data_IF_156940361843
#
_entry.id   IF_156940361843
#
_cell.length_a   1.000
_cell.length_b   1.000
_cell.length_c   1.000
_cell.angle_alpha   90.00
_cell.angle_beta   90.00
_cell.angle_gamma   90.00
#
_symmetry.space_group_name_H-M   'P 1'
#
loop_
_entity.id
_entity.type
_entity.pdbx_description
1 polymer ?
#
# COMPACT_ATOMS: atom_id res chain seq x y z
N UNK A 1 6.76 -26.23 49.61
CA UNK A 1 6.60 -24.33 49.77
C UNK A 1 7.50 -23.37 48.75
N UNK A 2 8.93 -24.00 49.18
CA UNK A 2 9.34 -22.68 48.11
C UNK A 2 8.97 -22.47 47.08
N UNK A 3 8.87 -23.75 46.53
CA UNK A 3 8.25 -23.23 44.59
C UNK A 3 7.24 -22.31 44.93
N UNK A 4 6.09 -22.59 45.34
CA UNK A 4 4.91 -21.43 45.18
C UNK A 4 5.16 -19.96 45.32
N UNK A 5 5.88 -19.86 46.64
CA UNK A 5 6.53 -18.36 46.78
C UNK A 5 7.39 -17.76 45.37
N UNK A 6 7.81 -18.70 44.55
CA UNK A 6 8.57 -18.09 43.53
C UNK A 6 7.50 -18.32 41.85
N UNK A 7 6.48 -18.49 42.25
CA UNK A 7 5.58 -18.41 40.79
C UNK A 7 4.59 -17.14 41.57
N UNK A 8 4.36 -16.94 42.56
CA UNK A 8 3.31 -15.65 43.22
C UNK A 8 4.39 -14.31 42.80
N UNK A 9 6.06 -14.39 43.10
CA UNK A 9 6.61 -13.48 43.27
C UNK A 9 6.95 -13.27 41.45
N UNK A 10 7.09 -13.95 40.58
CA UNK A 10 6.68 -13.99 38.98
C UNK A 10 5.78 -13.47 38.44
N UNK A 11 4.50 -13.83 39.23
CA UNK A 11 3.42 -13.68 38.46
C UNK A 11 3.35 -11.66 39.07
N UNK A 12 3.50 -11.73 40.25
CA UNK A 12 3.56 -10.26 40.59
C UNK A 12 4.77 -9.22 39.64
N UNK A 13 5.67 -9.69 39.63
CA UNK A 13 6.80 -8.87 38.54
C UNK A 13 6.24 -8.65 37.18
N UNK A 14 5.49 -9.49 36.53
CA UNK A 14 4.55 -9.89 35.06
C UNK A 14 3.40 -8.60 34.85
N UNK A 15 2.79 -8.46 36.48
CA UNK A 15 1.79 -7.72 36.64
C UNK A 15 2.58 -5.96 36.89
N UNK A 16 3.38 -5.18 37.40
CA UNK A 16 4.07 -4.71 37.25
C UNK A 16 4.58 -3.88 36.12
N UNK A 17 5.48 -4.89 35.47
CA UNK A 17 6.18 -4.66 34.36
C UNK A 17 4.83 -4.43 33.23
N UNK A 18 3.86 -5.02 33.04
CA UNK A 18 2.62 -4.56 32.38
C UNK A 18 1.83 -3.45 32.18
N UNK A 19 1.46 -3.01 34.28
CA UNK A 19 1.40 -1.72 34.25
C UNK A 19 2.55 -0.50 34.01
N UNK A 20 3.89 -0.86 34.26
CA UNK A 20 4.58 0.17 33.96
C UNK A 20 4.89 0.36 32.68
N UNK A 21 4.56 -0.54 31.08
CA UNK A 21 4.09 -0.54 29.95
C UNK A 21 2.89 0.33 29.99
N UNK A 22 1.72 -0.20 30.31
CA UNK A 22 1.03 0.85 29.73
C UNK A 22 1.02 2.31 30.05
N UNK A 23 1.68 2.55 30.82
CA UNK A 23 2.34 3.90 31.37
C UNK A 23 3.35 4.45 29.69
N UNK A 24 4.00 3.60 29.41
CA UNK A 24 4.72 4.13 28.25
C UNK A 24 3.91 3.72 27.23
N UNK A 25 3.00 3.31 26.96
CA UNK A 25 1.72 3.14 25.40
C UNK A 25 1.81 4.71 25.43
N UNK A 26 1.34 5.55 26.42
CA UNK A 26 0.97 6.44 26.08
C UNK A 26 1.80 7.76 25.83
N UNK A 27 2.95 7.50 26.08
CA UNK A 27 4.00 8.41 25.25
C UNK A 27 4.14 7.73 23.95
N UNK A 28 4.26 6.80 23.37
CA UNK A 28 4.88 6.07 22.36
C UNK A 28 3.61 6.17 20.60
N UNK A 29 2.55 6.42 21.03
CA UNK A 29 1.78 6.42 19.89
C UNK A 29 1.63 7.98 19.08
N UNK A 30 2.46 8.60 19.69
CA UNK A 30 2.90 9.67 19.10
C UNK A 30 4.41 10.18 18.09
N UNK A 31 5.08 8.43 18.42
CA UNK A 31 6.94 8.32 17.73
C UNK A 31 6.34 7.68 16.27
N UNK A 32 5.07 7.02 16.26
CA UNK A 32 5.19 6.06 15.52
C UNK A 32 4.46 6.43 13.75
N UNK A 33 4.20 7.48 13.50
CA UNK A 33 4.03 8.05 12.21
C UNK A 33 4.99 8.70 11.93
N UNK A 34 6.09 8.67 12.29
CA UNK A 34 7.40 9.35 11.47
C UNK A 34 8.48 8.80 10.65
N UNK A 35 8.47 7.05 11.59
CA UNK A 35 9.69 6.72 11.51
C UNK A 35 9.35 5.38 10.38
N UNK A 36 7.96 5.00 9.81
CA UNK A 36 7.88 4.04 8.99
C UNK A 36 8.13 4.42 7.09
N UNK A 37 7.79 5.83 7.14
CA UNK A 37 7.52 6.92 5.95
C UNK A 37 9.11 6.58 5.16
N UNK A 38 10.06 6.22 5.72
CA UNK A 38 11.46 6.85 5.04
C UNK A 38 12.15 5.31 4.62
N UNK A 39 11.45 4.38 4.91
CA UNK A 39 12.53 2.62 4.69
C UNK A 39 11.82 2.29 3.23
N UNK A 40 12.95 1.87 2.38
CA UNK A 40 12.44 1.20 1.06
C UNK A 40 13.05 -0.57 0.96
N UNK A 41 13.19 -0.84 2.10
CA UNK A 41 14.21 -2.15 2.71
C UNK A 41 12.64 -2.97 3.61
N UNK A 42 12.15 -3.75 2.40
CA UNK A 42 11.41 -4.95 2.81
C UNK A 42 11.82 -5.49 4.30
N UNK A 43 13.28 -6.26 4.43
CA UNK A 43 14.01 -6.33 5.86
C UNK A 43 13.77 -5.75 6.82
N UNK A 44 13.96 -4.41 6.41
CA UNK A 44 13.95 -3.20 7.92
C UNK A 44 12.43 -3.03 8.03
N UNK A 45 11.60 -2.82 7.06
CA UNK A 45 10.35 -2.80 7.45
C UNK A 45 9.62 -4.10 8.54
N UNK A 46 9.97 -5.40 8.17
CA UNK A 46 9.74 -6.36 8.69
C UNK A 46 10.13 -6.28 10.12
N UNK A 47 11.55 -6.11 10.30
CA UNK A 47 11.92 -5.78 11.61
C UNK A 47 11.95 -4.66 12.54
N UNK A 48 11.28 -4.02 11.78
CA UNK A 48 10.84 -2.49 12.62
C UNK A 48 9.11 -3.03 12.79
N UNK A 49 8.18 -3.47 12.20
CA UNK A 49 6.90 -3.86 12.50
C UNK A 49 7.51 -5.24 13.66
N UNK A 50 8.54 -5.68 13.59
CA UNK A 50 8.42 -7.26 15.06
C UNK A 50 8.83 -6.25 16.20
N UNK A 51 9.95 -5.35 16.01
CA UNK A 51 9.91 -4.79 17.00
C UNK A 51 8.81 -3.51 17.93
N UNK A 52 8.15 -3.30 16.78
CA UNK A 52 6.97 -2.43 17.39
C UNK A 52 5.82 -3.01 18.04
N UNK A 53 5.28 -2.28 18.80
CA UNK A 53 4.65 -2.75 19.81
C UNK A 53 3.85 -4.17 20.05
N UNK A 54 2.87 -4.01 18.66
CA UNK A 54 2.14 -5.63 18.33
C UNK A 54 2.92 -6.76 17.65
N UNK A 55 4.51 -6.47 16.83
CA UNK A 55 5.29 -7.46 17.03
C UNK A 55 5.52 -8.10 18.44
N UNK A 56 6.37 -7.29 19.37
CA UNK A 56 6.94 -6.87 20.33
C UNK A 56 5.84 -8.21 21.33
N UNK A 57 4.56 -7.73 20.96
CA UNK A 57 3.29 -8.42 22.40
C UNK A 57 3.40 -9.79 21.49
N UNK A 58 3.14 -10.26 20.67
CA UNK A 58 3.31 -11.45 20.16
C UNK A 58 4.47 -12.17 20.81
N UNK A 59 5.57 -11.36 20.28
CA UNK A 59 6.75 -12.52 21.04
C UNK A 59 6.69 -12.52 22.65
N UNK A 60 6.27 -11.73 23.76
CA UNK A 60 5.40 -11.40 24.86
C UNK A 60 5.07 -12.59 24.95
N UNK A 61 3.89 -12.99 24.44
CA UNK A 61 2.73 -13.87 24.72
C UNK A 61 3.12 -15.54 23.95
N UNK A 62 3.93 -15.32 22.92
CA UNK A 62 5.06 -16.94 23.62
C UNK A 62 5.35 -16.69 24.28
N UNK A 63 6.28 -16.05 25.00
CA UNK A 63 7.32 -15.79 26.36
C UNK A 63 6.24 -16.84 27.63
N UNK A 64 5.40 -16.15 27.77
CA UNK A 64 4.31 -16.23 28.67
C UNK A 64 3.88 -17.78 28.17
N UNK A 65 3.23 -18.60 27.20
CA UNK A 65 2.72 -19.50 27.02
C UNK A 65 3.91 -20.55 27.12
N UNK A 66 4.95 -20.03 26.74
CA UNK A 66 6.18 -21.12 27.03
C UNK A 66 6.19 -21.36 28.54
N UNK A 67 5.91 -20.23 29.08
CA UNK A 67 6.73 -20.21 30.69
C UNK A 67 5.37 -21.45 31.13
N UNK A 68 3.76 -21.05 30.99
CA UNK A 68 2.86 -22.05 31.38
C UNK A 68 3.30 -23.34 30.82
N UNK A 69 3.66 -23.34 29.81
CA UNK A 69 3.87 -24.85 29.38
C UNK A 69 5.11 -26.03 29.92
N UNK A 70 6.07 -24.83 30.07
CA UNK A 70 7.34 -25.40 30.81
C UNK A 70 7.03 -25.53 32.44
N UNK A 71 6.22 -24.56 33.22
CA UNK A 71 5.80 -25.03 34.66
C UNK A 71 5.08 -26.21 34.45
N UNK A 72 3.71 -26.88 33.69
CA UNK A 72 2.62 -27.89 34.01
C UNK A 72 3.98 -28.69 33.56
N UNK A 73 4.43 -28.94 32.44
CA UNK A 73 5.35 -30.30 32.98
C UNK A 73 6.06 -29.88 33.46
N UNK A 74 6.71 -29.46 34.23
CA UNK A 74 7.51 -29.52 35.79
C UNK A 74 6.59 -30.22 37.20
N UNK A 75 5.49 -29.46 36.89
CA UNK A 75 4.19 -29.95 37.98
C UNK A 75 3.85 -31.57 37.34
N UNK A 76 3.83 -31.98 36.83
CA UNK A 76 3.82 -33.26 35.71
C UNK A 76 4.39 -34.43 36.37
N UNK A 77 5.53 -33.55 36.35
CA UNK A 77 6.99 -34.92 36.36
C UNK A 77 7.09 -34.92 37.84
N UNK A 78 6.99 -34.01 38.60
CA UNK A 78 7.28 -33.91 40.12
C UNK A 78 5.64 -34.71 41.33
N UNK A 79 5.06 -34.55 40.47
CA UNK A 79 3.87 -35.43 40.80
C UNK A 79 3.54 -37.39 40.72
N UNK A 80 4.45 -37.27 39.46
CA UNK A 80 4.99 -38.80 39.38
C UNK A 80 5.91 -39.19 40.07
N UNK A 81 6.82 -38.96 40.72
CA UNK A 81 7.69 -38.95 41.69
C UNK A 81 7.60 -39.70 43.32
N UNK A 82 6.58 -38.84 43.75
CA UNK A 82 6.39 -38.84 45.18
C UNK A 82 5.00 -39.43 45.77
N UNK A 83 4.36 -40.32 44.37
CA UNK A 83 3.03 -40.67 44.53
C UNK A 83 2.70 -41.52 46.39
N UNK A 84 2.17 -41.20 47.40
CA UNK A 84 0.92 -41.15 47.99
C UNK A 84 -0.67 -41.08 47.54
N UNK A 85 -1.04 -42.20 47.04
CA UNK A 85 -2.66 -42.46 46.09
C UNK A 85 -3.17 -41.32 46.55
N UNK A 86 -3.36 -40.99 47.88
CA UNK A 86 -4.96 -40.32 47.98
C UNK A 86 -4.49 -39.06 47.77
N UNK A 87 -3.25 -37.94 48.03
CA UNK A 87 -2.72 -36.62 47.88
C UNK A 87 -3.08 -36.87 46.35
N UNK A 88 -3.13 -37.07 45.18
CA UNK A 88 -2.76 -37.42 43.87
C UNK A 88 -4.36 -36.61 43.39
N UNK A 89 -5.20 -37.44 44.18
CA UNK A 89 -7.07 -37.10 44.10
C UNK A 89 -7.33 -36.05 43.95
N UNK A 90 -7.09 -35.37 45.06
CA UNK A 90 -6.97 -33.60 45.63
C UNK A 90 -6.13 -32.71 44.82
N UNK A 91 -4.74 -33.38 44.03
CA UNK A 91 -3.83 -32.30 43.43
C UNK A 91 -4.52 -32.72 42.14
N UNK A 92 -5.65 -33.66 41.31
CA UNK A 92 -5.94 -33.49 40.21
C UNK A 92 -6.87 -33.01 40.24
N UNK A 93 -8.08 -32.49 40.97
CA UNK A 93 -9.24 -31.83 41.35
C UNK A 93 -9.01 -30.02 40.95
N UNK A 94 -7.39 -29.68 41.96
CA UNK A 94 -7.01 -28.74 42.10
C UNK A 94 -6.71 -28.41 40.64
N UNK A 95 -5.79 -29.02 40.01
CA UNK A 95 -5.29 -29.25 38.45
C UNK A 95 -6.77 -28.97 37.85
N UNK A 96 -8.01 -29.54 37.77
CA UNK A 96 -9.04 -29.13 36.84
C UNK A 96 -9.53 -27.96 36.95
N UNK A 97 -9.96 -27.44 38.17
CA UNK A 97 -10.32 -26.46 38.44
C UNK A 97 -9.50 -25.32 38.06
N UNK A 98 -7.92 -25.40 37.87
CA UNK A 98 -6.81 -24.33 37.32
C UNK A 98 -7.09 -24.26 35.64
N UNK A 99 -7.61 -26.05 35.05
CA UNK A 99 -7.61 -26.01 33.88
C UNK A 99 -9.13 -24.97 33.18
N UNK A 100 -10.05 -25.63 34.23
CA UNK A 100 -11.51 -25.06 34.04
C UNK A 100 -11.26 -22.96 33.45
N UNK A 101 -10.62 -23.03 34.50
CA UNK A 101 -10.14 -21.10 34.77
C UNK A 101 -9.29 -21.04 33.45
N UNK A 102 -8.16 -21.86 33.01
CA UNK A 102 -7.42 -21.44 31.89
C UNK A 102 -8.12 -21.10 31.14
N UNK A 103 -9.28 -22.31 30.40
CA UNK A 103 -10.08 -22.42 29.62
C UNK A 103 -10.62 -21.33 29.20
N UNK A 104 -11.52 -20.54 30.33
CA UNK A 104 -12.14 -19.15 29.94
C UNK A 104 -10.71 -18.12 29.47
N UNK A 105 -9.92 -18.31 30.04
CA UNK A 105 -8.78 -17.27 29.39
C UNK A 105 -8.71 -17.87 28.15
N UNK A 106 -8.26 -18.82 27.34
CA UNK A 106 -7.49 -19.45 26.29
C UNK A 106 -8.64 -18.48 24.96
N UNK A 107 -10.10 -18.56 25.77
CA UNK A 107 -11.59 -18.62 24.88
C UNK A 107 -11.60 -16.73 24.69
N UNK A 108 -11.11 -16.23 25.90
CA UNK A 108 -11.21 -14.20 25.56
C UNK A 108 -9.69 -14.37 25.33
N UNK A 109 -9.03 -14.72 25.29
CA UNK A 109 -7.36 -14.50 24.10
C UNK A 109 -8.12 -14.54 22.91
N UNK A 110 -8.79 -15.67 22.72
CA UNK A 110 -9.27 -15.74 21.10
C UNK A 110 -9.68 -14.39 20.58
N UNK A 111 -10.96 -14.29 21.51
CA UNK A 111 -12.19 -13.55 21.37
C UNK A 111 -11.65 -12.54 20.72
N UNK A 112 -10.53 -11.90 21.57
CA UNK A 112 -9.90 -10.72 21.69
C UNK A 112 -9.06 -10.45 20.58
N UNK A 113 -7.96 -11.51 20.42
CA UNK A 113 -7.60 -11.72 18.75
C UNK A 113 -8.03 -11.16 17.29
N UNK A 114 -8.94 -12.16 17.80
CA UNK A 114 -10.32 -11.81 16.11
C UNK A 114 -10.75 -10.82 16.41
N UNK A 115 -11.19 -10.03 17.46
CA UNK A 115 -11.92 -8.57 17.39
C UNK A 115 -10.86 -7.95 16.79
N UNK A 116 -9.52 -8.07 17.63
CA UNK A 116 -8.76 -6.75 17.14
C UNK A 116 -8.06 -7.03 15.72
N UNK A 117 -7.91 -7.98 15.01
CA UNK A 117 -7.93 -8.46 13.41
C UNK A 117 -9.07 -8.01 12.57
N UNK A 118 -10.10 -8.14 13.11
CA UNK A 118 -10.94 -7.80 12.70
C UNK A 118 -11.48 -6.20 12.34
N UNK A 119 -10.72 -5.64 13.44
CA UNK A 119 -10.61 -4.06 13.63
C UNK A 119 -9.75 -3.35 12.66
N UNK A 120 -8.52 -4.18 13.06
CA UNK A 120 -7.48 -3.43 12.12
C UNK A 120 -7.04 -3.90 10.82
N UNK A 121 -7.92 -5.23 10.06
CA UNK A 121 -7.95 -5.49 8.88
C UNK A 121 -8.43 -4.28 7.99
N UNK A 122 -9.60 -4.53 8.01
CA UNK A 122 -10.46 -2.88 7.42
C UNK A 122 -9.55 -1.56 7.76
N UNK A 123 -9.14 -1.18 8.66
CA UNK A 123 -8.27 -0.01 8.63
C UNK A 123 -6.48 -0.11 7.75
N UNK A 124 -6.38 -0.83 7.80
CA UNK A 124 -4.96 -1.35 6.74
C UNK A 124 -5.52 -1.34 5.50
N UNK A 125 -6.84 -1.87 4.94
CA UNK A 125 -7.21 -1.85 3.58
C UNK A 125 -7.88 -0.80 3.18
N UNK A 126 -8.31 0.06 3.87
CA UNK A 126 -8.89 2.04 3.68
C UNK A 126 -7.16 2.51 3.77
N UNK A 127 -6.07 2.30 4.53
CA UNK A 127 -5.33 3.25 4.15
C UNK A 127 -4.56 2.70 2.82
N UNK A 128 -4.01 1.44 2.78
CA UNK A 128 -3.51 1.36 1.15
C UNK A 128 -4.35 2.06 0.24
N UNK A 129 -5.85 1.54 0.30
CA UNK A 129 -6.64 2.38 -1.31
C UNK A 129 -6.69 3.88 -1.08
N UNK A 130 -6.08 4.53 -0.26
CA UNK A 130 -5.62 5.91 -0.59
C UNK A 130 -4.61 6.47 -1.23
N UNK A 131 -3.86 5.33 -1.71
CA UNK A 131 -2.47 5.39 -2.38
C UNK A 131 -2.72 5.06 -4.26
N UNK A 132 -4.10 4.32 -4.33
CA UNK A 132 -4.17 4.16 -5.54
C UNK A 132 -5.55 4.60 -6.58
N UNK A 133 -5.39 5.08 -7.69
CA UNK A 133 -6.75 5.53 -8.13
C UNK A 133 -7.32 3.90 -9.04
N UNK A 134 -8.68 3.36 -8.59
CA UNK A 134 -9.33 2.65 -8.94
C UNK A 134 -10.55 3.09 -10.49
N UNK A 135 -10.17 2.88 -11.74
CA UNK A 135 -10.86 3.01 -12.85
C UNK A 135 -12.28 2.16 -12.30
N UNK A 136 -13.37 2.46 -12.84
CA UNK A 136 -14.66 1.55 -12.45
C UNK A 136 -15.13 0.88 -13.74
N UNK A 137 -14.32 1.54 -14.90
CA UNK A 137 -15.08 1.05 -16.37
C UNK A 137 -14.09 0.24 -16.60
N UNK A 138 -12.73 -0.01 -16.34
CA UNK A 138 -11.53 -0.98 -16.60
C UNK A 138 -11.26 -1.98 -15.47
N UNK A 139 -12.25 -1.92 -14.34
CA UNK A 139 -11.67 -2.66 -12.90
C UNK A 139 -10.44 -2.78 -12.76
N UNK A 140 -9.42 -1.50 -13.22
CA UNK A 140 -8.00 -1.59 -13.12
C UNK A 140 -7.91 -1.01 -11.78
N UNK A 141 -6.60 -0.80 -11.26
CA UNK A 141 -6.27 -0.47 -10.21
C UNK A 141 -5.07 0.08 -10.36
N UNK A 142 -4.47 1.72 -10.31
CA UNK A 142 -3.28 2.23 -10.72
C UNK A 142 -2.60 3.10 -9.61
N UNK A 143 -1.50 2.68 -9.44
CA UNK A 143 -0.23 3.38 -8.52
C UNK A 143 0.47 4.75 -8.68
N UNK A 144 0.15 4.72 -10.07
CA UNK A 144 1.18 6.10 -10.60
C UNK A 144 0.15 6.39 -11.89
N UNK A 145 0.30 7.75 -12.10
CA UNK A 145 0.12 9.11 -12.93
C UNK A 145 0.92 9.32 -13.47
N UNK A 146 0.65 10.42 -14.95
CA UNK A 146 1.61 11.69 -15.60
C UNK A 146 0.01 12.30 -16.47
N UNK A 147 -0.34 13.67 -15.75
CA UNK A 147 -0.75 14.59 -16.10
C UNK A 147 -0.39 14.58 -17.35
N UNK A 148 -1.16 14.29 -19.14
CA UNK A 148 -0.85 14.58 -20.20
C UNK A 148 -1.53 15.83 -20.74
N UNK A 149 -1.08 16.11 -22.05
CA UNK A 149 -2.17 17.14 -22.31
C UNK A 149 -3.73 16.40 -22.59
N UNK A 150 -3.63 15.24 -23.35
CA UNK A 150 -4.88 14.28 -23.40
C UNK A 150 -5.73 14.06 -22.02
N UNK A 151 -5.30 14.03 -20.53
CA UNK A 151 -5.45 14.14 -19.34
C UNK A 151 -4.97 13.04 -19.30
N UNK A 152 -5.36 11.88 -18.01
CA UNK A 152 -4.37 11.38 -17.37
C UNK A 152 -4.08 10.22 -17.70
N UNK A 153 -2.91 9.85 -17.84
CA UNK A 153 -2.42 8.77 -18.37
C UNK A 153 -2.08 7.44 -16.74
N UNK A 154 -2.24 6.56 -16.37
CA UNK A 154 -2.10 5.78 -15.54
C UNK A 154 -1.80 4.59 -15.96
N UNK A 155 -0.53 3.90 -14.56
CA UNK A 155 0.33 3.09 -14.68
C UNK A 155 0.45 2.21 -12.32
N UNK A 156 0.33 1.01 -13.23
CA UNK A 156 0.83 0.50 -11.89
C UNK A 156 2.71 0.31 -11.59
N UNK A 157 3.09 0.31 -12.12
CA UNK A 157 4.79 0.20 -12.38
C UNK A 157 5.07 1.93 -11.82
N UNK A 158 6.03 1.67 -11.01
CA UNK A 158 7.14 3.12 -11.35
C UNK A 158 7.66 3.22 -12.55
N UNK A 159 7.94 2.21 -13.28
CA UNK A 159 8.61 2.45 -14.48
C UNK A 159 8.41 3.68 -15.50
N UNK A 160 9.37 4.14 -15.88
CA UNK A 160 9.21 5.58 -17.28
C UNK A 160 9.12 4.41 -18.00
N UNK A 161 7.63 4.26 -18.44
CA UNK A 161 7.27 3.81 -19.87
C UNK A 161 8.44 4.94 -20.61
N UNK A 162 8.67 4.10 -21.36
CA UNK A 162 9.59 4.84 -22.74
C UNK A 162 8.57 6.16 -23.38
N UNK A 163 7.83 6.08 -23.19
CA UNK A 163 6.88 7.59 -23.81
C UNK A 163 6.92 8.80 -23.19
N UNK A 164 7.36 9.10 -22.16
CA UNK A 164 7.33 10.24 -21.21
C UNK A 164 9.49 10.93 -21.23
N UNK A 165 10.16 10.05 -20.60
CA UNK A 165 11.29 10.47 -19.77
C UNK A 165 10.91 11.36 -18.47
N UNK A 166 9.57 11.18 -18.36
CA UNK A 166 9.42 11.95 -16.86
C UNK A 166 8.89 10.47 -15.96
N UNK A 167 9.46 10.60 -14.44
CA UNK A 167 8.67 9.60 -13.74
C UNK A 167 7.67 10.11 -13.33
N UNK A 168 6.91 9.19 -13.47
CA UNK A 168 5.08 8.70 -13.23
C UNK A 168 5.23 9.30 -11.49
N UNK A 169 3.94 10.08 -11.40
CA UNK A 169 3.89 10.33 -10.24
C UNK A 169 3.48 9.74 -9.32
N UNK A 170 3.71 9.31 -7.85
CA UNK A 170 2.55 8.59 -6.79
C UNK A 170 1.16 9.49 -6.94
N UNK A 171 -0.04 8.43 -7.43
CA UNK A 171 -1.38 9.38 -6.80
C UNK A 171 -1.35 9.46 -5.06
N UNK A 172 -1.53 10.78 -4.90
CA UNK A 172 -2.49 11.39 -3.77
C UNK A 172 -3.72 11.88 -3.46
N UNK A 173 -4.30 11.75 -2.88
CA UNK A 173 -5.45 12.31 -2.37
C UNK A 173 -5.47 13.66 -3.33
N UNK A 174 -4.90 14.62 -3.55
CA UNK A 174 -4.77 15.96 -4.20
C UNK A 174 -5.05 15.61 -5.74
N UNK A 175 -4.01 14.65 -5.98
CA UNK A 175 -4.29 14.38 -7.86
C UNK A 175 -5.82 13.80 -8.12
N UNK A 176 -6.40 12.64 -6.82
CA UNK A 176 -7.49 12.39 -6.90
C UNK A 176 -8.64 13.37 -7.38
N UNK A 177 -8.47 14.03 -6.42
CA UNK A 177 -9.71 15.59 -6.66
C UNK A 177 -9.75 15.75 -7.70
N UNK A 178 -8.18 16.04 -8.49
CA UNK A 178 -8.09 17.04 -9.78
C UNK A 178 -8.51 15.78 -10.67
N UNK A 179 -8.28 14.82 -10.95
CA UNK A 179 -8.58 13.40 -11.53
C UNK A 179 -10.13 13.38 -11.87
N UNK A 180 -11.26 13.55 -10.70
CA UNK A 180 -12.18 13.87 -10.29
C UNK A 180 -12.92 14.91 -10.89
N UNK A 181 -12.14 16.02 -10.70
CA UNK A 181 -12.54 17.71 -11.44
C UNK A 181 -12.69 17.77 -12.72
N UNK A 182 -11.32 17.06 -13.47
CA UNK A 182 -11.17 16.84 -14.68
C UNK A 182 -12.52 15.77 -15.43
N UNK A 183 -12.47 14.76 -14.67
CA UNK A 183 -13.45 13.63 -15.16
C UNK A 183 -15.00 14.62 -15.10
N UNK A 184 -15.22 14.92 -14.10
CA UNK A 184 -16.35 16.25 -14.57
C UNK A 184 -16.82 17.00 -15.49
N UNK A 185 -16.22 18.08 -15.48
CA UNK A 185 -15.50 18.66 -16.43
C UNK A 185 -15.47 18.40 -18.06
N UNK A 186 -15.40 16.92 -18.15
CA UNK A 186 -15.18 16.83 -19.83
C UNK A 186 -14.17 17.23 -20.40
N UNK A 187 -13.21 17.69 -19.78
CA UNK A 187 -12.54 18.70 -20.66
C UNK A 187 -11.15 17.67 -21.30
N UNK A 188 -11.25 16.40 -20.72
CA UNK A 188 -10.82 15.83 -22.02
C UNK A 188 -11.17 14.93 -23.39
N UNK A 189 -12.65 15.11 -23.16
CA UNK A 189 -13.35 14.98 -24.74
C UNK A 189 -13.34 16.30 -25.11
N UNK A 190 -13.14 17.75 -25.00
CA UNK A 190 -12.71 18.63 -26.33
C UNK A 190 -11.50 19.00 -26.15
N UNK A 191 -10.75 18.12 -27.26
CA UNK A 191 -9.61 18.27 -27.33
C UNK A 191 -10.11 18.91 -28.70
N UNK A 192 -9.44 20.57 -28.60
CA UNK A 192 -9.39 21.49 -29.62
C UNK A 192 -9.57 20.55 -31.04
N UNK A 193 -10.23 20.87 -31.82
CA UNK A 193 -10.35 20.18 -33.48
C UNK A 193 -9.42 21.28 -33.75
N UNK A 194 -8.54 20.29 -34.11
CA UNK A 194 -6.87 20.99 -34.92
C UNK A 194 -6.90 21.95 -36.11
N UNK A 195 -7.43 23.24 -36.24
CA UNK A 195 -7.38 23.75 -37.12
C UNK A 195 -5.86 23.69 -37.95
N UNK A 196 -5.90 22.79 -38.84
CA UNK A 196 -4.67 22.46 -39.70
C UNK A 196 -4.20 24.34 -40.67
N UNK A 197 -5.23 24.61 -41.00
CA UNK A 197 -4.91 25.47 -41.81
C UNK A 197 -4.25 26.79 -41.47
N UNK A 198 -4.37 27.30 -39.91
CA UNK A 198 -3.49 28.17 -39.57
C UNK A 198 -2.90 27.61 -38.26
N UNK A 199 -1.49 26.81 -39.19
CA UNK A 199 -0.37 25.83 -38.01
C UNK A 199 0.50 26.86 -36.95
N UNK A 200 0.91 28.19 -37.75
CA UNK A 200 1.67 29.26 -37.07
C UNK A 200 0.64 29.71 -36.23
N UNK A 201 1.18 30.62 -35.00
CA UNK A 201 0.65 31.67 -34.32
C UNK A 201 1.11 33.03 -34.72
N UNK A 202 0.52 33.70 -36.01
CA UNK A 202 0.64 34.86 -36.40
C UNK A 202 1.32 35.97 -35.78
N UNK A 203 0.93 35.34 -34.21
CA UNK A 203 1.81 36.87 -33.13
C UNK A 203 2.89 36.01 -32.20
N UNK A 204 3.41 35.04 -32.43
CA UNK A 204 4.40 34.76 -31.53
C UNK A 204 5.12 34.12 -33.12
N UNK A 205 4.98 33.51 -34.27
CA UNK A 205 5.78 32.90 -34.99
C UNK A 205 6.00 31.68 -34.70
N UNK A 206 5.76 30.90 -33.10
CA UNK A 206 5.62 29.74 -33.18
C UNK A 206 4.57 28.85 -33.70
N UNK A 207 5.39 27.43 -33.91
CA UNK A 207 4.28 26.40 -34.19
C UNK A 207 3.57 26.36 -33.03
N UNK A 208 1.96 26.00 -33.66
CA UNK A 208 0.84 25.86 -32.73
C UNK A 208 0.93 23.78 -32.50
N UNK A 209 1.64 23.44 -33.36
CA UNK A 209 1.82 22.02 -33.76
C UNK A 209 3.27 21.12 -32.93
N UNK A 210 3.00 20.17 -33.39
CA UNK A 210 4.54 19.33 -32.91
C UNK A 210 4.77 18.18 -33.81
N UNK A 211 5.28 17.46 -33.97
CA UNK A 211 5.63 16.12 -34.90
C UNK A 211 6.28 15.32 -34.54
N UNK A 212 5.64 14.11 -35.02
CA UNK A 212 6.26 12.88 -34.50
C UNK A 212 6.36 11.99 -35.94
N UNK A 213 7.09 10.89 -36.11
CA UNK A 213 7.07 10.19 -37.00
C UNK A 213 6.89 8.66 -36.80
N UNK A 214 5.84 8.37 -36.97
CA UNK A 214 5.58 6.28 -37.14
C UNK A 214 5.96 5.70 -38.42
N UNK A 215 6.99 5.43 -38.39
CA UNK A 215 7.53 4.82 -40.05
C UNK A 215 8.04 6.17 -40.43
N UNK A 216 7.52 5.93 -41.57
CA UNK A 216 7.71 7.17 -43.11
C UNK A 216 6.36 7.98 -42.48
N UNK A 217 5.24 7.99 -41.66
CA UNK A 217 3.87 8.57 -41.72
C UNK A 217 4.28 10.20 -40.66
N UNK A 218 4.11 11.16 -41.14
CA UNK A 218 4.04 12.38 -40.53
C UNK A 218 3.02 12.23 -39.78
N UNK A 219 2.97 12.64 -38.17
CA UNK A 219 1.74 12.32 -37.11
C UNK A 219 2.09 13.58 -36.55
N UNK A 220 0.75 14.74 -36.43
CA UNK A 220 0.99 15.79 -35.75
C UNK A 220 0.01 15.52 -34.58
N UNK A 221 0.89 16.88 -33.42
CA UNK A 221 0.34 16.56 -32.01
C UNK A 221 -0.21 17.97 -31.33
N UNK A 222 -0.73 18.33 -30.52
CA UNK A 222 -1.63 19.93 -30.49
C UNK A 222 -0.17 20.57 -29.38
N UNK A 223 0.25 19.71 -29.07
CA UNK A 223 1.51 19.83 -27.63
C UNK A 223 2.68 18.73 -28.01
N UNK A 224 3.72 19.91 -26.95
CA UNK A 224 5.17 19.68 -26.51
C UNK A 224 5.22 17.98 -26.01
N UNK A 225 5.83 17.59 -26.36
CA UNK A 225 6.06 16.49 -25.65
C UNK A 225 6.56 14.97 -26.29
N UNK A 226 6.08 13.82 -26.15
CA UNK A 226 6.61 12.34 -26.66
C UNK A 226 5.65 12.04 -27.83
N UNK A 227 5.75 11.21 -28.42
CA UNK A 227 4.72 10.66 -29.11
C UNK A 227 4.65 9.13 -28.09
N UNK A 228 3.22 9.28 -27.94
CA UNK A 228 2.20 7.57 -27.40
C UNK A 228 2.56 6.90 -28.48
N UNK A 229 3.00 5.55 -27.93
CA UNK A 229 2.70 4.67 -29.34
C UNK A 229 4.47 4.49 -29.21
N UNK A 230 5.23 4.93 -29.84
CA UNK A 230 7.28 5.50 -30.15
C UNK A 230 7.72 5.46 -29.40
N UNK A 231 7.27 6.90 -28.50
CA UNK A 231 8.08 7.06 -27.50
C UNK A 231 9.32 8.21 -27.59
N UNK A 232 9.36 8.70 -28.76
CA UNK A 232 9.99 9.36 -29.35
C UNK A 232 9.94 11.19 -29.16
N UNK A 233 10.57 11.49 -28.50
CA UNK A 233 10.28 13.43 -28.48
C UNK A 233 9.78 13.91 -29.62
N UNK A 234 8.78 14.82 -29.48
CA UNK A 234 8.04 15.44 -30.72
C UNK A 234 8.93 16.87 -30.80
N UNK A 235 9.09 16.80 -32.08
CA UNK A 235 9.31 18.30 -32.50
C UNK A 235 8.20 19.71 -32.65
N UNK A 236 9.01 20.59 -32.66
CA UNK A 236 7.56 21.64 -33.27
C UNK A 236 7.74 21.67 -34.54
N UNK A 237 6.49 21.63 -35.40
CA UNK A 237 6.07 21.35 -36.61
C UNK A 237 6.39 22.54 -37.18
N UNK A 238 6.99 22.72 -38.27
CA UNK A 238 7.53 23.72 -38.96
C UNK A 238 6.14 23.54 -40.43
N UNK A 239 6.50 24.90 -41.18
CA UNK A 239 5.20 25.01 -42.38
C UNK A 239 5.81 24.13 -43.06
N UNK A 240 6.77 23.76 -43.47
CA UNK A 240 7.05 22.26 -44.52
C UNK A 240 6.26 20.86 -44.32
N UNK A 241 6.68 20.76 -42.84
CA UNK A 241 6.34 19.59 -42.37
C UNK A 241 4.74 19.25 -42.06
N UNK A 242 4.04 20.42 -42.07
CA UNK A 242 2.90 20.74 -42.03
C UNK A 242 1.90 20.12 -43.83
N UNK A 243 3.00 21.14 -44.52
CA UNK A 243 2.58 20.86 -45.97
C UNK A 243 2.82 19.21 -46.37
N UNK A 244 4.07 18.47 -45.98
CA UNK A 244 3.72 17.47 -45.68
C UNK A 244 3.12 16.58 -45.61
N UNK A 245 2.74 16.54 -44.16
CA UNK A 245 1.48 16.23 -43.37
C UNK A 245 0.24 16.13 -44.32
N UNK A 246 -0.34 17.10 -45.37
CA UNK A 246 -1.43 17.82 -45.75
C UNK A 246 -1.52 16.98 -47.12
N UNK A 247 0.02 16.73 -47.61
CA UNK A 247 -0.04 16.19 -49.06
C UNK A 247 -0.47 14.43 -48.73
N UNK A 248 0.41 13.98 -47.49
CA UNK A 248 0.03 12.56 -47.05
C UNK A 248 -1.23 12.03 -46.76
N UNK A 249 -2.10 13.40 -46.15
CA UNK A 249 -3.62 13.01 -45.96
C UNK A 249 -4.48 13.37 -47.10
N UNK A 250 -4.14 14.12 -47.82
CA UNK A 250 -4.86 14.22 -49.69
C UNK A 250 -4.69 12.90 -50.16
N UNK A 251 -3.45 11.68 -50.28
CA UNK A 251 -3.01 11.16 -50.96
C UNK A 251 -3.71 9.72 -50.72
N UNK A 252 -4.12 10.04 -48.76
CA UNK A 252 -4.97 8.74 -48.92
C UNK A 252 -6.02 8.61 -49.00
N UNK A 253 -6.53 9.77 -49.28
CA UNK A 253 -8.00 10.12 -49.72
C UNK A 253 -8.36 9.46 -51.37
N UNK A 254 -7.55 10.14 -52.18
CA UNK A 254 -7.66 10.02 -53.32
C UNK A 254 -7.68 8.29 -53.82
N UNK A 255 -7.05 6.92 -52.55
CA UNK A 255 -6.59 5.88 -52.78
C UNK A 255 -8.38 5.30 -52.38
N UNK A 256 -9.54 5.93 -52.06
CA UNK A 256 -10.69 5.29 -51.41
C UNK A 256 -11.44 5.22 -52.14
N UNK A 257 -11.69 5.18 -53.29
CA UNK A 257 -12.96 5.00 -54.40
C UNK A 257 -12.66 3.67 -55.02
N UNK A 258 -12.56 2.79 -54.28
CA UNK A 258 -12.71 1.68 -54.60
C UNK A 258 -13.53 0.94 -53.91
#
# INVERSE_FOLDING_TARGET
MKYVKWSILLIITIVELSLLHANFMSFGVFSWGYGLEWSTDYKKKLIITLLSAPGFFILIDLGILLVITASYQFYVSDQRYNGKKGEIENNIEKARIYFKNSYNFTEYFVIRHIFLIAVLAPLIVLYNTQTSYFDFKSMDHYKYYIKTMQGFYFSNSNYEGYMYNTSLKRINQKVKKEIDYWNKQGVHKNIPKIDYRNPIDKKSGNSKFWYGLQGKKIVLFPFPGRNPKTGNHLKPATEEIILKFLEQETSKNEINWE
#
